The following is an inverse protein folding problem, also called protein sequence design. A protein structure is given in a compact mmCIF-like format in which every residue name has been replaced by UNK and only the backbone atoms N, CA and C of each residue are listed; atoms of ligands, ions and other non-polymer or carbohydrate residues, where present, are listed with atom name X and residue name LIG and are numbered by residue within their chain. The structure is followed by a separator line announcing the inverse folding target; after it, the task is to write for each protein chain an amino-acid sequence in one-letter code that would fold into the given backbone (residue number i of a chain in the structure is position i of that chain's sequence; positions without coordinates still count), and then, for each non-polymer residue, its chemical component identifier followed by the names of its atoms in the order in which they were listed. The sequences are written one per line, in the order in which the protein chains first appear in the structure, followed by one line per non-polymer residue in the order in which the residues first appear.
data_IF_174883283903
#
_entry.id   IF_174883283903
#
_cell.length_a   1.000
_cell.length_b   1.000
_cell.length_c   1.000
_cell.angle_alpha   90.00
_cell.angle_beta   90.00
_cell.angle_gamma   90.00
#
_symmetry.space_group_name_H-M   'P 1'
#
loop_
_entity.id
_entity.type
_entity.pdbx_description
1 polymer ?
#
# COMPACT_ATOMS: atom_id res chain seq x y z
N UNK A 1 25.26 31.68 25.64
CA UNK A 1 24.84 29.91 26.02
C UNK A 1 23.70 29.67 25.25
N UNK A 2 22.78 29.78 24.17
CA UNK A 2 21.50 29.35 23.78
C UNK A 2 20.60 28.41 24.34
N UNK A 3 20.42 27.50 24.91
CA UNK A 3 20.08 26.23 24.95
C UNK A 3 19.64 25.98 23.76
N UNK A 4 19.75 24.67 23.25
CA UNK A 4 19.93 23.69 21.02
C UNK A 4 18.10 23.51 22.30
N UNK A 5 17.53 22.72 23.27
CA UNK A 5 16.78 22.62 23.64
C UNK A 5 15.38 23.70 23.62
N UNK A 6 15.41 24.88 23.32
CA UNK A 6 14.27 25.70 23.32
C UNK A 6 14.14 26.10 21.27
N UNK A 7 14.95 25.27 20.97
CA UNK A 7 14.73 25.43 19.22
C UNK A 7 14.46 24.61 18.53
N UNK A 8 14.39 23.32 19.07
CA UNK A 8 14.11 22.05 17.84
C UNK A 8 12.99 21.69 18.70
N UNK A 9 11.80 21.35 18.32
CA UNK A 9 10.72 20.28 18.90
C UNK A 9 10.37 19.45 18.00
N UNK A 10 9.94 18.36 18.17
CA UNK A 10 9.39 17.09 17.63
C UNK A 10 8.55 16.00 18.14
N UNK A 11 7.84 15.41 17.41
CA UNK A 11 7.57 14.11 17.83
C UNK A 11 7.80 12.94 17.29
N UNK A 12 7.90 11.59 17.71
CA UNK A 12 8.18 10.21 16.92
C UNK A 12 7.14 9.69 17.27
N UNK A 13 6.31 8.65 16.59
CA UNK A 13 5.18 8.31 16.68
C UNK A 13 4.85 7.08 15.88
N UNK A 14 4.49 5.19 16.38
CA UNK A 14 4.83 4.18 15.91
C UNK A 14 3.51 3.99 16.17
N UNK A 15 2.78 3.74 15.48
CA UNK A 15 1.33 2.75 15.70
C UNK A 15 1.53 1.68 15.00
N UNK A 16 0.42 1.01 15.36
CA UNK A 16 -0.35 -0.40 14.64
C UNK A 16 -1.79 -0.51 14.49
N UNK A 17 -2.88 -0.37 13.76
CA UNK A 17 -3.86 -0.58 13.24
C UNK A 17 -4.01 -1.89 13.16
N UNK A 18 -5.64 -2.80 13.26
CA UNK A 18 -6.07 -3.71 12.44
C UNK A 18 -7.34 -3.69 12.45
N UNK A 19 -7.69 -3.74 11.27
CA UNK A 19 -9.14 -3.89 10.50
C UNK A 19 -9.57 -5.46 10.76
N UNK A 20 -10.34 -6.03 10.85
CA UNK A 20 -10.90 -7.16 10.78
C UNK A 20 -12.55 -7.11 10.33
N UNK A 21 -12.92 -8.32 9.65
CA UNK A 21 -14.31 -8.45 8.85
C UNK A 21 -14.37 -7.36 7.42
N UNK A 22 -13.28 -6.59 7.16
CA UNK A 22 -13.97 -6.18 6.35
C UNK A 22 -14.45 -6.23 4.79
N UNK A 23 -15.53 -6.10 4.60
CA UNK A 23 -16.55 -6.16 3.07
C UNK A 23 -15.86 -6.42 2.26
N UNK A 24 -15.74 -7.52 1.15
CA UNK A 24 -15.38 -7.84 0.03
C UNK A 24 -16.50 -8.29 -0.68
N UNK A 25 -16.48 -8.26 -2.26
CA UNK A 25 -17.26 -8.30 -2.71
C UNK A 25 -17.15 -9.84 -3.75
N UNK A 26 -17.22 -10.97 -3.55
CA UNK A 26 -16.84 -12.50 -4.68
C UNK A 26 -18.10 -13.04 -5.79
N UNK A 27 -17.16 -13.24 -6.47
CA UNK A 27 -18.26 -14.18 -7.05
C UNK A 27 -18.69 -15.44 -6.88
N UNK A 28 -19.64 -15.81 -6.60
CA UNK A 28 -20.29 -16.98 -6.77
C UNK A 28 -21.08 -17.64 -8.05
N UNK A 29 -21.24 -18.87 -7.65
CA UNK A 29 -22.16 -19.64 -8.81
C UNK A 29 -24.07 -19.05 -9.00
N UNK A 30 -24.44 -19.38 -10.11
CA UNK A 30 -25.82 -19.51 -10.86
C UNK A 30 -25.82 -20.60 -11.09
N UNK A 31 -26.60 -21.47 -10.93
CA UNK A 31 -27.42 -21.70 -9.57
C UNK A 31 -26.41 -22.14 -8.42
N UNK A 32 -26.60 -21.84 -6.85
CA UNK A 32 -27.86 -22.09 -6.88
C UNK A 32 -28.22 -20.68 -5.80
N UNK A 33 -27.20 -19.53 -6.04
CA UNK A 33 -27.35 -18.06 -5.91
C UNK A 33 -28.11 -17.23 -6.82
N UNK A 34 -28.83 -16.74 -6.35
CA UNK A 34 -29.92 -15.61 -7.08
C UNK A 34 -29.44 -14.50 -7.95
N UNK A 35 -28.13 -13.99 -7.55
CA UNK A 35 -27.18 -13.57 -7.78
C UNK A 35 -25.39 -13.94 -8.05
N UNK A 36 -24.48 -13.60 -9.05
CA UNK A 36 -23.42 -14.13 -9.40
C UNK A 36 -22.81 -13.61 -8.64
N UNK A 37 -22.38 -12.36 -7.50
CA UNK A 37 -21.97 -11.71 -6.48
C UNK A 37 -22.23 -11.68 -5.35
N UNK A 38 -21.57 -11.71 -4.17
CA UNK A 38 -22.04 -11.71 -2.50
C UNK A 38 -20.95 -11.15 -2.06
N UNK A 39 -21.61 -10.30 -1.05
CA UNK A 39 -20.53 -9.81 0.04
C UNK A 39 -20.49 -10.33 1.20
N UNK A 40 -19.17 -10.36 1.75
CA UNK A 40 -18.91 -11.09 2.84
C UNK A 40 -18.02 -10.38 3.84
N UNK A 41 -17.87 -10.79 5.03
CA UNK A 41 -16.83 -10.04 5.66
C UNK A 41 -15.27 -10.72 5.50
N UNK A 42 -14.46 -11.04 5.24
CA UNK A 42 -13.33 -12.07 5.01
C UNK A 42 -12.22 -11.66 5.14
N UNK A 43 -11.74 -10.20 4.99
CA UNK A 43 -10.61 -9.62 4.69
C UNK A 43 -9.70 -9.09 6.21
N UNK A 44 -9.38 -9.65 6.33
CA UNK A 44 -8.20 -8.65 7.49
C UNK A 44 -7.04 -8.03 7.09
N UNK A 45 -6.85 -6.94 7.62
CA UNK A 45 -5.65 -6.16 7.14
C UNK A 45 -5.17 -5.64 8.79
N UNK A 46 -3.56 -5.41 8.56
CA UNK A 46 -3.10 -4.79 9.32
C UNK A 46 -1.67 -3.35 8.95
N UNK A 47 -2.29 -2.37 9.35
CA UNK A 47 -1.41 -1.20 9.34
C UNK A 47 -0.44 -1.06 10.06
N UNK A 48 0.53 -0.68 9.58
CA UNK A 48 1.90 -0.41 10.41
C UNK A 48 2.84 0.78 10.03
N UNK A 49 2.85 1.97 10.99
CA UNK A 49 4.06 2.97 10.13
C UNK A 49 4.50 3.41 11.44
N UNK A 50 5.11 4.46 10.77
CA UNK A 50 6.16 5.63 11.40
C UNK A 50 5.86 7.53 11.28
N UNK A 51 5.50 8.08 12.75
CA UNK A 51 5.28 9.23 11.77
C UNK A 51 6.09 10.06 12.74
N UNK A 52 7.11 10.82 11.73
CA UNK A 52 7.99 11.94 12.35
C UNK A 52 7.69 13.34 12.08
N UNK A 53 7.57 14.35 13.38
CA UNK A 53 6.81 15.76 13.08
C UNK A 53 8.22 16.38 14.12
N UNK A 54 9.33 17.49 13.15
CA UNK A 54 10.11 18.04 13.50
C UNK A 54 9.83 19.89 13.45
N UNK A 55 10.20 20.62 14.28
CA UNK A 55 10.09 22.31 14.32
C UNK A 55 11.29 22.38 14.74
N UNK A 56 11.81 23.40 13.69
CA UNK A 56 12.62 23.81 13.71
C UNK A 56 12.96 25.38 13.93
N UNK A 57 13.34 26.30 14.84
CA UNK A 57 13.54 27.81 15.02
C UNK A 57 14.47 28.01 14.52
N UNK A 58 15.48 27.63 13.15
CA UNK A 58 16.62 27.77 12.77
C UNK A 58 17.01 29.66 13.44
N UNK A 59 16.61 30.61 13.26
CA UNK A 59 17.05 31.96 13.04
C UNK A 59 15.84 32.72 13.94
N UNK A 60 15.87 33.46 14.89
CA UNK A 60 15.27 34.16 15.60
C UNK A 60 15.74 35.42 16.09
N UNK A 61 15.59 36.81 15.46
CA UNK A 61 16.21 38.06 15.61
C UNK A 61 14.92 39.01 15.75
N UNK A 62 15.44 40.22 16.47
CA UNK A 62 13.88 41.18 16.56
C UNK A 62 13.83 41.43 15.45
N UNK A 63 13.89 41.58 13.97
CA UNK A 63 13.72 41.59 12.92
C UNK A 63 13.32 41.02 11.96
N UNK A 64 14.30 39.27 12.24
CA UNK A 64 13.59 38.50 11.59
C UNK A 64 13.29 36.66 11.87
N UNK A 65 12.94 35.90 11.65
CA UNK A 65 12.49 34.78 12.36
C UNK A 65 11.93 33.89 10.84
N UNK A 66 13.07 32.70 11.28
CA UNK A 66 13.11 31.40 10.23
C UNK A 66 12.54 30.33 11.40
N UNK A 67 11.47 29.21 10.49
CA UNK A 67 11.26 28.38 10.99
C UNK A 67 11.09 27.22 10.45
N UNK A 68 11.35 25.75 10.31
CA UNK A 68 11.18 25.26 9.62
C UNK A 68 10.26 24.36 10.47
N UNK A 69 9.42 23.29 9.48
CA UNK A 69 8.58 22.71 9.75
C UNK A 69 8.79 21.13 9.09
N UNK A 70 9.04 19.97 9.72
CA UNK A 70 9.13 18.37 8.66
C UNK A 70 8.64 17.37 9.44
N UNK A 71 7.46 17.07 8.53
CA UNK A 71 6.33 16.30 8.34
C UNK A 71 6.77 15.02 7.58
N UNK A 72 7.18 13.95 7.98
CA UNK A 72 7.93 12.36 7.07
C UNK A 72 6.64 11.54 8.15
N UNK A 73 5.21 10.81 7.31
CA UNK A 73 4.99 9.38 7.45
C UNK A 73 4.93 8.53 6.55
N UNK A 74 5.16 7.63 6.89
CA UNK A 74 5.56 6.18 6.12
C UNK A 74 4.78 5.07 7.33
N UNK A 75 3.83 4.54 6.28
CA UNK A 75 2.24 3.54 6.88
C UNK A 75 3.08 2.20 5.34
N UNK A 76 2.65 1.25 6.37
CA UNK A 76 2.45 -0.63 5.08
C UNK A 76 1.49 -1.02 5.53
N UNK A 77 0.08 -1.17 4.79
CA UNK A 77 -0.82 -1.91 5.03
C UNK A 77 -0.94 -3.16 4.58
N UNK A 78 -0.84 -4.62 5.02
CA UNK A 78 -0.84 -6.11 4.79
C UNK A 78 -2.18 -6.07 4.93
N UNK A 79 -2.70 -7.30 3.97
CA UNK A 79 -3.85 -8.12 4.05
C UNK A 79 -3.47 -9.10 4.59
N UNK A 80 -3.91 -9.64 6.13
CA UNK A 80 -3.51 -10.81 6.98
C UNK A 80 -4.15 -12.07 6.83
N UNK A 81 -5.58 -11.83 6.18
CA UNK A 81 -6.11 -12.75 5.71
C UNK A 81 -7.30 -12.55 4.45
N UNK A 82 -7.36 -12.95 3.96
CA UNK A 82 -8.13 -13.10 2.65
C UNK A 82 -9.19 -14.48 2.83
N UNK A 83 -9.54 -14.60 3.42
CA UNK A 83 -10.76 -16.19 3.70
C UNK A 83 -11.25 -16.42 5.19
N UNK A 84 -12.16 -17.06 4.61
CA UNK A 84 -13.24 -17.83 5.78
C UNK A 84 -13.55 -19.09 5.37
N UNK A 85 -14.34 -19.48 6.12
CA UNK A 85 -15.03 -21.12 6.36
C UNK A 85 -15.52 -21.56 4.87
N UNK A 86 -16.04 -20.61 4.28
CA UNK A 86 -16.92 -21.09 3.11
C UNK A 86 -16.39 -20.25 2.10
N UNK A 87 -15.79 -19.31 2.13
CA UNK A 87 -14.96 -18.22 0.87
C UNK A 87 -12.95 -18.26 1.13
N UNK A 88 -11.98 -18.92 -0.13
CA UNK A 88 -11.52 -18.99 -0.04
C UNK A 88 -10.74 -18.19 -0.94
N UNK A 89 -9.93 -16.95 -0.51
CA UNK A 89 -9.32 -15.64 -1.30
C UNK A 89 -8.34 -16.02 -2.34
N UNK A 90 -8.45 -15.59 -3.15
CA UNK A 90 -7.63 -16.07 -4.26
C UNK A 90 -6.19 -14.82 -4.73
N UNK A 91 -5.08 -14.64 -5.03
CA UNK A 91 -4.54 -13.65 -5.55
C UNK A 91 -5.11 -12.83 -6.90
N UNK A 92 -4.85 -11.37 -7.06
CA UNK A 92 -6.34 -10.83 -7.73
C UNK A 92 -5.59 -9.64 -8.60
N UNK A 93 -5.41 -9.86 -9.81
CA UNK A 93 -4.57 -8.53 -10.33
C UNK A 93 -5.58 -7.56 -10.48
N UNK A 94 -5.34 -6.44 -10.05
CA UNK A 94 -6.56 -5.10 -10.06
C UNK A 94 -5.69 -3.82 -10.44
N UNK A 95 -6.46 -2.85 -10.10
CA UNK A 95 -6.33 -1.61 -10.99
C UNK A 95 -5.64 -1.31 -12.64
N UNK A 96 -6.54 -1.73 -13.60
CA UNK A 96 -6.55 -1.53 -15.13
C UNK A 96 -5.75 -0.45 -15.11
N UNK A 97 -4.77 -0.30 -15.97
CA UNK A 97 -4.06 0.67 -16.53
C UNK A 97 -5.27 1.36 -17.69
N UNK A 98 -4.90 2.53 -17.29
CA UNK A 98 -5.16 3.33 -18.68
C UNK A 98 -4.85 3.40 -20.05
N UNK A 99 -5.94 3.59 -21.27
CA UNK A 99 -5.46 3.36 -22.28
C UNK A 99 -4.54 4.40 -22.51
N UNK A 100 -3.54 4.71 -23.87
CA UNK A 100 -3.61 3.66 -25.08
C UNK A 100 -2.61 2.68 -24.48
N UNK A 101 -2.76 1.29 -25.33
CA UNK A 101 -2.54 -0.07 -25.41
C UNK A 101 -2.58 -1.28 -24.38
N UNK A 102 -4.09 -1.17 -23.26
CA UNK A 102 -4.32 -2.22 -22.88
C UNK A 102 -3.17 -2.97 -22.18
N UNK A 103 -2.17 -2.16 -21.35
CA UNK A 103 -1.05 -2.73 -20.59
C UNK A 103 -1.26 -3.74 -19.21
N UNK A 104 -2.50 -4.06 -19.33
CA UNK A 104 -3.07 -4.95 -17.98
C UNK A 104 -3.22 -3.96 -16.51
N UNK A 105 -3.36 -4.94 -15.87
CA UNK A 105 -3.26 -4.90 -14.78
C UNK A 105 -1.93 -4.16 -14.07
N UNK A 106 -1.66 -3.39 -13.04
CA UNK A 106 -0.59 -3.20 -12.56
C UNK A 106 -0.52 -3.65 -11.22
N UNK A 107 -1.14 -3.88 -10.52
CA UNK A 107 -1.38 -4.12 -8.83
C UNK A 107 -2.04 -5.63 -8.35
N UNK A 108 -0.84 -6.46 -7.65
CA UNK A 108 -1.99 -7.47 -7.41
C UNK A 108 -2.02 -7.03 -5.69
N UNK A 109 -3.19 -8.20 -5.53
CA UNK A 109 -3.61 -8.33 -4.39
C UNK A 109 -3.67 -9.96 -3.77
N UNK A 110 -3.42 -9.82 -2.64
CA UNK A 110 -3.16 -11.59 -2.06
C UNK A 110 -3.16 -11.22 -0.76
N UNK A 111 -3.21 -12.81 0.08
CA UNK A 111 -2.95 -12.96 1.42
C UNK A 111 -1.73 -12.84 1.40
N UNK A 112 -1.32 -12.42 2.98
CA UNK A 112 -0.10 -12.10 3.00
C UNK A 112 0.65 -11.11 2.21
N UNK A 113 -0.01 -10.54 1.26
CA UNK A 113 0.82 -9.44 0.62
C UNK A 113 0.66 -7.77 1.02
N UNK A 114 1.34 -7.06 0.72
CA UNK A 114 1.09 -5.14 0.99
C UNK A 114 0.24 -5.07 -0.17
N UNK A 115 -0.56 -4.15 0.51
CA UNK A 115 -1.79 -3.27 -0.38
C UNK A 115 -0.87 -2.21 -1.32
N UNK A 116 -1.00 -2.38 -2.42
CA UNK A 116 -0.26 -1.62 -3.14
C UNK A 116 0.90 -2.11 -4.32
N UNK A 117 1.10 -3.77 -3.78
CA UNK A 117 1.77 -3.80 -4.51
C UNK A 117 1.81 -4.50 -6.41
N UNK A 118 3.29 -3.54 -7.23
CA UNK A 118 2.95 -3.49 -8.13
C UNK A 118 3.36 -5.25 -8.72
N UNK A 119 2.59 -5.41 -9.88
CA UNK A 119 3.15 -6.69 -10.74
C UNK A 119 3.15 -6.27 -12.27
N UNK A 120 4.22 -6.32 -13.00
CA UNK A 120 4.53 -6.22 -13.82
C UNK A 120 5.73 -6.91 -14.39
N UNK A 121 5.85 -7.47 -15.67
CA UNK A 121 6.74 -7.55 -16.77
C UNK A 121 8.46 -7.35 -16.57
N UNK A 122 9.23 -8.31 -15.77
CA UNK A 122 10.50 -7.92 -15.79
C UNK A 122 11.48 -8.06 -16.94
N UNK A 123 11.87 -7.14 -17.68
CA UNK A 123 13.37 -7.47 -18.86
C UNK A 123 14.11 -8.14 -18.53
N UNK A 124 14.13 -9.73 -19.29
CA UNK A 124 15.49 -10.49 -18.57
C UNK A 124 15.77 -11.04 -19.94
N UNK A 125 16.08 -9.78 -20.98
CA UNK A 125 17.06 -9.27 -22.29
C UNK A 125 16.01 -9.94 -23.42
N UNK A 126 16.88 -10.21 -24.44
CA UNK A 126 16.46 -10.60 -26.09
C UNK A 126 16.88 -12.15 -26.12
N UNK A 127 16.20 -13.07 -27.04
CA UNK A 127 15.91 -14.45 -27.16
C UNK A 127 17.24 -14.49 -28.65
N UNK A 128 17.58 -15.14 -28.68
CA UNK A 128 18.56 -15.68 -30.17
C UNK A 128 17.54 -15.33 -31.28
N UNK A 129 16.38 -15.05 -31.47
CA UNK A 129 15.39 -14.62 -32.39
C UNK A 129 14.99 -13.35 -32.44
N UNK A 130 15.88 -12.09 -31.69
CA UNK A 130 15.40 -11.00 -31.19
C UNK A 130 14.33 -10.63 -30.53
N UNK A 131 13.71 -11.44 -29.86
CA UNK A 131 12.87 -11.39 -29.29
C UNK A 131 12.97 -10.87 -27.66
N UNK A 132 11.99 -10.08 -26.97
CA UNK A 132 12.13 -9.71 -25.62
C UNK A 132 11.93 -11.12 -24.43
N UNK A 133 12.82 -10.77 -23.90
CA UNK A 133 12.02 -11.71 -22.31
C UNK A 133 11.50 -11.23 -21.52
N UNK A 134 10.06 -11.72 -21.13
CA UNK A 134 9.58 -10.89 -20.11
C UNK A 134 9.84 -11.75 -18.51
N UNK A 135 10.13 -11.99 -17.84
CA UNK A 135 10.29 -12.54 -16.51
C UNK A 135 9.09 -11.95 -15.74
N UNK A 136 8.47 -12.57 -14.58
CA UNK A 136 7.44 -12.12 -13.81
C UNK A 136 8.44 -11.51 -12.61
N UNK A 137 7.72 -10.13 -12.16
CA UNK A 137 8.47 -9.76 -11.25
C UNK A 137 7.05 -9.20 -10.37
N UNK A 138 7.35 -9.59 -8.81
CA UNK A 138 6.80 -9.07 -7.58
C UNK A 138 7.53 -7.77 -6.77
N UNK A 139 6.89 -6.74 -6.83
CA UNK A 139 7.89 -5.73 -6.61
C UNK A 139 6.89 -5.06 -4.86
#
# INVERSE_FOLDING_TARGET
MKRLGQRLSGSLDFFLRKGNDLIYEYDVSVPPYLHDKMYTNVISTSTRGVELMLNYNAIQTKTFNYTTNLNVSWAKTQIDSWSNDEFKGEDRDVYDLPSPGNPGRAQILGEGMEIGTFRGGRYAGVNEKGKIKIGRAHV
#
